data_IF_542965673563
#
_entry.id   IF_542965673563
#
_cell.length_a   1.000
_cell.length_b   1.000
_cell.length_c   1.000
_cell.angle_alpha   90.00
_cell.angle_beta   90.00
_cell.angle_gamma   90.00
#
_symmetry.space_group_name_H-M   'P 1'
#
loop_
_entity.id
_entity.type
_entity.pdbx_description
1 polymer ?
#
# COMPACT_ATOMS: atom_id res chain seq x y z
N UNK A 1 -42.45 10.04 -85.05
CA UNK A 1 -42.76 10.77 -83.69
C UNK A 1 -42.81 9.47 -82.63
N UNK A 2 -41.92 9.77 -81.42
CA UNK A 2 -41.46 9.06 -80.69
C UNK A 2 -41.95 8.38 -79.60
N UNK A 3 -42.35 6.95 -79.19
CA UNK A 3 -42.73 6.24 -78.68
C UNK A 3 -41.67 6.19 -77.42
N UNK A 4 -42.51 6.15 -76.14
CA UNK A 4 -41.82 6.40 -74.80
C UNK A 4 -42.12 5.16 -74.37
N UNK A 5 -41.08 4.51 -73.79
CA UNK A 5 -41.08 3.19 -73.41
C UNK A 5 -40.41 2.68 -71.88
N UNK A 6 -41.14 3.06 -70.80
CA UNK A 6 -40.37 2.67 -69.23
C UNK A 6 -40.06 1.66 -69.04
N UNK A 7 -38.52 1.86 -68.76
CA UNK A 7 -37.87 1.00 -68.30
C UNK A 7 -38.03 1.33 -66.27
N UNK A 8 -38.75 0.27 -65.85
CA UNK A 8 -38.41 -0.29 -64.44
C UNK A 8 -37.49 -0.83 -63.98
N UNK A 9 -36.21 -0.32 -63.51
CA UNK A 9 -35.25 -0.89 -63.02
C UNK A 9 -35.39 -1.65 -61.89
N UNK A 10 -35.15 -3.29 -61.99
CA UNK A 10 -35.45 -4.53 -61.40
C UNK A 10 -33.52 -4.72 -60.29
N UNK A 11 -33.84 -3.74 -59.03
CA UNK A 11 -32.64 -3.75 -58.11
C UNK A 11 -32.69 -4.90 -57.67
N UNK A 12 -31.66 -6.02 -58.53
CA UNK A 12 -31.60 -7.58 -57.78
C UNK A 12 -30.37 -7.34 -56.47
N UNK A 13 -31.28 -7.20 -55.34
CA UNK A 13 -30.31 -7.38 -54.22
C UNK A 13 -29.70 -8.93 -53.76
N UNK A 14 -28.89 -9.16 -54.27
CA UNK A 14 -28.17 -10.35 -53.82
C UNK A 14 -27.77 -10.66 -51.87
N UNK A 15 -28.72 -11.36 -51.64
CA UNK A 15 -28.56 -11.59 -50.27
C UNK A 15 -27.79 -12.99 -50.14
N UNK A 16 -26.30 -12.40 -49.95
CA UNK A 16 -24.97 -13.41 -49.41
C UNK A 16 -25.55 -13.50 -47.97
N UNK A 17 -26.02 -15.09 -47.80
CA UNK A 17 -25.82 -15.87 -46.73
C UNK A 17 -24.92 -16.29 -46.59
N UNK A 18 -23.90 -15.53 -45.73
CA UNK A 18 -22.61 -15.95 -45.31
C UNK A 18 -23.03 -17.22 -43.84
N UNK A 19 -22.87 -17.81 -44.35
CA UNK A 19 -23.12 -18.93 -43.27
C UNK A 19 -21.69 -18.54 -42.17
N UNK A 20 -22.03 -18.33 -41.21
CA UNK A 20 -20.90 -17.77 -40.51
C UNK A 20 -20.52 -19.06 -39.95
N UNK A 21 -19.35 -19.67 -40.60
CA UNK A 21 -19.16 -21.30 -40.17
C UNK A 21 -18.87 -20.99 -39.10
N UNK A 22 -19.50 -21.26 -38.03
CA UNK A 22 -19.35 -21.28 -36.51
C UNK A 22 -17.64 -22.72 -36.49
N UNK A 23 -16.31 -22.20 -36.68
CA UNK A 23 -15.65 -23.16 -36.44
C UNK A 23 -15.72 -23.72 -35.11
N UNK A 24 -16.66 -25.16 -35.51
CA UNK A 24 -16.48 -25.98 -34.50
C UNK A 24 -14.88 -26.64 -34.27
N UNK A 25 -14.51 -25.86 -32.80
CA UNK A 25 -12.48 -26.01 -32.45
C UNK A 25 -12.85 -27.15 -31.86
N UNK A 26 -11.71 -28.58 -32.40
CA UNK A 26 -11.86 -29.51 -31.77
C UNK A 26 -11.57 -29.28 -30.13
N UNK A 27 -12.27 -30.47 -29.72
CA UNK A 27 -11.59 -30.38 -27.92
C UNK A 27 -10.70 -31.56 -28.02
N UNK A 28 -9.53 -30.84 -27.33
CA UNK A 28 -8.36 -31.49 -26.91
C UNK A 28 -8.91 -31.93 -25.66
N UNK A 29 -8.23 -32.96 -25.18
CA UNK A 29 -8.22 -33.38 -23.78
C UNK A 29 -6.71 -33.16 -23.13
N UNK A 30 -5.59 -32.33 -23.52
CA UNK A 30 -4.39 -32.20 -23.25
C UNK A 30 -4.84 -30.64 -22.45
N UNK A 31 -4.52 -31.04 -21.17
CA UNK A 31 -5.01 -29.41 -20.48
C UNK A 31 -3.96 -28.43 -20.43
N UNK A 32 -4.28 -27.32 -20.22
CA UNK A 32 -3.09 -26.10 -20.71
C UNK A 32 -1.91 -26.01 -19.72
N UNK A 33 -1.57 -24.85 -20.02
CA UNK A 33 -0.14 -24.36 -18.66
C UNK A 33 -0.30 -23.26 -18.15
N UNK A 34 -0.09 -22.95 -16.63
CA UNK A 34 -0.13 -21.49 -16.10
C UNK A 34 0.35 -21.93 -15.11
N UNK A 35 1.74 -20.77 -15.24
CA UNK A 35 2.57 -20.44 -13.65
C UNK A 35 1.87 -19.01 -13.31
N UNK A 36 1.99 -18.61 -11.86
CA UNK A 36 1.75 -17.56 -11.30
C UNK A 36 3.19 -17.19 -10.73
N UNK A 37 3.22 -15.57 -10.67
CA UNK A 37 4.58 -15.03 -10.23
C UNK A 37 3.96 -13.38 -9.64
N UNK A 38 4.79 -13.17 -8.77
CA UNK A 38 4.80 -12.37 -7.67
C UNK A 38 5.81 -11.74 -7.04
N UNK A 39 5.74 -10.94 -6.39
CA UNK A 39 6.64 -10.41 -5.12
C UNK A 39 6.51 -11.12 -3.67
N UNK A 40 7.84 -11.52 -2.94
CA UNK A 40 7.55 -12.20 -1.78
C UNK A 40 6.74 -11.51 -0.67
N UNK A 41 6.83 -10.04 -0.76
CA UNK A 41 6.64 -9.43 -0.08
C UNK A 41 5.13 -8.08 -0.56
N UNK A 42 3.93 -8.07 0.33
CA UNK A 42 3.24 -7.10 -0.01
C UNK A 42 3.06 -5.55 1.01
N UNK A 43 2.94 -4.99 0.36
CA UNK A 43 3.00 -3.60 1.09
C UNK A 43 1.34 -3.11 1.78
N UNK A 44 1.49 -3.33 3.17
CA UNK A 44 0.25 -3.34 3.95
C UNK A 44 -0.51 -2.19 3.47
N UNK A 45 -2.40 -2.07 2.98
CA UNK A 45 -2.70 -0.78 2.63
C UNK A 45 -2.32 -0.50 0.76
N UNK A 46 -1.16 -1.11 0.35
CA UNK A 46 -1.01 -1.29 -1.12
C UNK A 46 -1.52 -2.06 -2.29
N UNK A 47 -1.17 -1.71 -2.89
CA UNK A 47 -1.53 -3.08 -4.21
C UNK A 47 -0.43 -4.30 -4.11
N UNK A 48 -1.06 -5.32 -4.36
CA UNK A 48 -0.37 -6.52 -4.74
C UNK A 48 -0.48 -7.15 -6.03
N UNK A 49 0.05 -7.34 -6.65
CA UNK A 49 0.06 -7.59 -8.21
C UNK A 49 0.68 -8.92 -8.61
N UNK A 50 -0.07 -9.72 -9.00
CA UNK A 50 0.14 -11.07 -9.24
C UNK A 50 -0.07 -11.32 -10.96
N UNK A 51 0.88 -12.09 -11.32
CA UNK A 51 0.76 -12.11 -12.54
C UNK A 51 0.94 -13.60 -13.29
N UNK A 52 -0.05 -14.15 -13.55
CA UNK A 52 -0.11 -15.47 -14.54
C UNK A 52 -0.31 -15.66 -15.90
N UNK A 53 0.66 -16.67 -16.28
CA UNK A 53 1.60 -16.62 -17.77
C UNK A 53 0.80 -18.08 -18.19
N UNK A 54 0.34 -18.24 -18.90
CA UNK A 54 -0.77 -19.47 -19.26
C UNK A 54 -0.53 -19.63 -20.80
N UNK A 55 -0.05 -20.68 -21.11
CA UNK A 55 0.29 -21.39 -22.26
C UNK A 55 -1.42 -22.18 -22.69
N UNK A 56 -1.87 -22.02 -23.71
CA UNK A 56 -3.08 -23.24 -24.49
C UNK A 56 -2.06 -24.36 -24.91
N UNK A 57 -2.76 -25.01 -24.80
CA UNK A 57 -2.25 -26.81 -25.07
C UNK A 57 -2.23 -26.66 -26.90
N UNK A 58 -2.59 -25.94 -27.30
CA UNK A 58 -2.86 -25.82 -28.68
C UNK A 58 -1.78 -24.43 -29.51
N UNK A 59 -1.25 -24.08 -28.84
CA UNK A 59 0.44 -22.90 -28.83
C UNK A 59 0.07 -21.90 -29.87
N UNK A 60 -1.34 -21.55 -29.43
CA UNK A 60 -1.89 -20.01 -29.79
C UNK A 60 -3.72 -19.63 -28.86
N UNK A 61 -3.91 -18.92 -29.24
CA UNK A 61 -5.32 -18.38 -28.32
C UNK A 61 -6.41 -19.18 -28.21
N UNK A 62 -6.62 -20.15 -27.05
CA UNK A 62 -7.70 -20.97 -26.97
C UNK A 62 -7.83 -20.77 -25.21
N UNK A 63 -6.92 -19.75 -24.53
CA UNK A 63 -7.32 -19.56 -23.16
C UNK A 63 -8.54 -18.68 -23.08
N UNK A 64 -9.50 -19.00 -21.70
CA UNK A 64 -11.07 -18.39 -21.66
C UNK A 64 -11.14 -17.63 -20.80
N UNK A 65 -10.36 -17.73 -19.92
CA UNK A 65 -10.23 -16.81 -18.33
C UNK A 65 -9.39 -17.93 -17.31
N UNK A 66 -8.63 -16.51 -16.31
CA UNK A 66 -7.89 -17.24 -15.05
C UNK A 66 -8.67 -16.71 -14.14
N UNK A 67 -8.74 -17.54 -13.04
CA UNK A 67 -9.57 -16.94 -11.61
C UNK A 67 -8.18 -16.92 -10.86
N UNK A 68 -8.21 -15.90 -10.16
CA UNK A 68 -7.34 -15.88 -8.93
C UNK A 68 -7.62 -15.68 -7.51
N UNK A 69 -6.55 -17.05 -6.99
CA UNK A 69 -7.33 -16.82 -5.44
C UNK A 69 -6.43 -16.89 -4.28
N UNK A 70 -6.90 -16.32 -3.12
CA UNK A 70 -6.31 -16.10 -1.65
C UNK A 70 -6.51 -16.98 -1.05
N UNK A 71 -5.91 -17.79 -0.57
CA UNK A 71 -6.35 -18.68 0.87
C UNK A 71 -7.22 -19.15 0.73
N UNK A 72 -7.42 -20.11 -1.20
CA UNK A 72 -8.56 -21.00 -1.13
C UNK A 72 -10.09 -20.04 -1.28
N UNK A 73 -10.12 -18.89 -1.36
CA UNK A 73 -11.10 -17.96 -1.82
C UNK A 73 -10.69 -16.99 -3.32
N UNK A 74 -11.88 -17.48 -4.15
CA UNK A 74 -11.84 -16.32 -5.01
C UNK A 74 -11.69 -15.03 -4.85
N UNK A 75 -10.25 -14.11 -5.56
CA UNK A 75 -10.59 -13.01 -5.20
C UNK A 75 -10.92 -12.41 -6.60
N UNK A 76 -10.87 -12.38 -7.88
CA UNK A 76 -11.31 -11.96 -8.84
C UNK A 76 -10.07 -12.65 -9.89
N UNK A 77 -10.95 -12.51 -11.32
CA UNK A 77 -10.55 -12.95 -12.21
C UNK A 77 -10.07 -12.17 -13.92
N UNK A 78 -9.60 -12.87 -14.90
CA UNK A 78 -9.63 -11.76 -16.10
C UNK A 78 -9.62 -12.62 -17.30
N UNK A 79 -10.06 -12.40 -18.34
CA UNK A 79 -10.42 -12.87 -19.56
C UNK A 79 -9.67 -12.31 -20.71
N UNK A 80 -8.90 -11.40 -20.50
CA UNK A 80 -7.67 -11.42 -21.86
C UNK A 80 -6.32 -10.88 -21.08
N UNK A 81 -5.36 -11.66 -21.92
CA UNK A 81 -4.04 -11.50 -21.45
C UNK A 81 -3.60 -10.05 -21.84
N UNK A 82 -2.55 -9.31 -21.19
CA UNK A 82 -2.04 -9.97 -20.24
C UNK A 82 -2.85 -10.28 -18.90
N UNK A 83 -2.72 -11.82 -18.38
CA UNK A 83 -3.30 -11.80 -16.90
C UNK A 83 -2.59 -11.27 -15.56
N UNK A 84 -2.93 -9.69 -15.63
CA UNK A 84 -2.46 -9.11 -13.89
C UNK A 84 -3.94 -8.68 -13.26
N UNK A 85 -3.50 -9.48 -12.17
CA UNK A 85 -4.83 -9.06 -10.77
C UNK A 85 -3.93 -7.97 -9.98
N UNK A 86 -4.30 -6.95 -9.66
CA UNK A 86 -3.95 -6.00 -8.32
C UNK A 86 -4.87 -6.57 -6.94
N UNK A 87 -4.60 -7.22 -5.98
CA UNK A 87 -4.97 -7.27 -4.88
C UNK A 87 -4.37 -6.02 -3.95
N UNK A 88 -5.76 -5.46 -3.66
CA UNK A 88 -5.46 -4.93 -2.26
C UNK A 88 -5.40 -5.56 -1.22
N UNK A 89 -4.26 -5.34 -0.69
CA UNK A 89 -3.74 -5.54 0.82
C UNK A 89 -4.44 -4.95 2.05
N UNK A 90 -5.16 -5.32 3.04
CA UNK A 90 -5.25 -5.01 3.94
C UNK A 90 -5.04 -4.88 5.42
N UNK A 91 -4.75 -4.29 5.88
CA UNK A 91 -3.56 -3.91 7.33
C UNK A 91 -4.42 -5.02 8.13
N UNK A 92 -3.57 -6.34 8.32
CA UNK A 92 -4.08 -7.15 8.99
C UNK A 92 -2.22 -7.32 10.03
N UNK A 93 -2.34 -6.89 11.24
CA UNK A 93 -1.39 -7.21 11.88
C UNK A 93 -1.29 -8.53 13.13
N UNK A 94 -0.68 -9.35 12.40
CA UNK A 94 0.81 -9.54 12.64
C UNK A 94 1.30 -10.04 11.06
N UNK A 95 2.93 -10.20 11.06
CA UNK A 95 3.15 -10.66 10.43
C UNK A 95 2.53 -11.79 9.40
N UNK A 96 1.33 -11.42 8.40
CA UNK A 96 0.60 -12.90 7.94
C UNK A 96 1.33 -13.16 6.74
N UNK A 97 1.59 -14.52 6.28
CA UNK A 97 2.19 -14.77 4.85
C UNK A 97 0.36 -15.13 4.40
N UNK A 98 -0.10 -14.64 3.41
CA UNK A 98 -0.73 -14.56 2.52
C UNK A 98 -0.46 -15.67 1.37
N UNK A 99 -1.23 -16.90 0.89
CA UNK A 99 -0.89 -17.46 -0.42
C UNK A 99 -1.78 -17.28 -1.34
N UNK A 100 -1.56 -17.40 -2.42
CA UNK A 100 -1.97 -17.20 -3.88
C UNK A 100 -1.87 -18.18 -4.53
N UNK A 101 -3.18 -18.44 -5.38
CA UNK A 101 -2.96 -19.74 -6.63
C UNK A 101 -4.25 -19.19 -7.72
N UNK A 102 -3.32 -19.15 -9.22
CA UNK A 102 -4.47 -19.10 -9.84
C UNK A 102 -4.81 -20.54 -10.67
N UNK A 103 -6.45 -20.15 -11.35
CA UNK A 103 -6.80 -21.48 -12.35
C UNK A 103 -7.08 -20.64 -13.69
N UNK A 104 -6.27 -21.70 -15.19
CA UNK A 104 -6.61 -21.44 -15.87
C UNK A 104 -7.79 -22.42 -16.58
N UNK A 105 -8.86 -21.38 -17.30
CA UNK A 105 -9.98 -22.25 -17.78
C UNK A 105 -9.43 -22.00 -19.46
N UNK A 106 -9.39 -23.18 -20.19
CA UNK A 106 -9.66 -22.77 -21.64
C UNK A 106 -10.99 -23.08 -22.15
N UNK A 107 -11.11 -22.60 -23.43
CA UNK A 107 -12.63 -22.96 -24.28
C UNK A 107 -13.25 -24.21 -23.88
N UNK A 108 -12.53 -25.26 -23.70
CA UNK A 108 -13.13 -26.58 -23.90
C UNK A 108 -13.47 -26.87 -22.68
N UNK A 109 -13.30 -26.08 -21.76
CA UNK A 109 -13.85 -26.43 -20.26
C UNK A 109 -12.40 -26.68 -19.64
N UNK A 110 -11.12 -27.14 -19.98
CA UNK A 110 -10.33 -28.04 -19.09
C UNK A 110 -9.97 -26.57 -18.11
N UNK A 111 -9.28 -27.12 -16.83
CA UNK A 111 -8.73 -26.72 -15.82
C UNK A 111 -7.78 -26.65 -15.60
N UNK A 112 -6.66 -25.60 -15.04
CA UNK A 112 -4.99 -26.02 -14.14
C UNK A 112 -4.82 -25.44 -13.36
N UNK A 113 -4.62 -25.72 -12.34
CA UNK A 113 -4.21 -24.83 -11.25
C UNK A 113 -2.52 -24.66 -11.40
N UNK A 114 -2.31 -23.21 -10.88
CA UNK A 114 -0.85 -22.93 -11.07
C UNK A 114 0.02 -23.73 -9.98
N UNK A 115 1.68 -23.08 -9.62
CA UNK A 115 2.07 -22.77 -8.81
C UNK A 115 1.44 -21.86 -7.28
N UNK A 116 1.81 -22.03 -6.52
CA UNK A 116 1.45 -21.18 -5.49
C UNK A 116 2.71 -20.21 -5.03
N UNK A 117 2.30 -18.85 -4.46
CA UNK A 117 2.85 -17.49 -4.51
C UNK A 117 2.70 -17.47 -3.30
N UNK A 118 3.41 -17.45 -2.17
CA UNK A 118 3.50 -16.55 -0.95
C UNK A 118 4.02 -15.49 -0.30
N UNK A 119 3.69 -14.36 -0.30
CA UNK A 119 3.63 -13.21 0.30
C UNK A 119 3.47 -12.74 1.99
N UNK A 120 4.99 -12.53 2.74
CA UNK A 120 4.67 -11.42 3.51
C UNK A 120 4.24 -10.29 3.40
N UNK A 121 3.39 -10.22 4.81
CA UNK A 121 2.68 -8.58 4.39
C UNK A 121 3.73 -7.96 5.50
N UNK A 122 4.39 -6.49 4.60
CA UNK A 122 4.37 -5.91 5.65
C UNK A 122 4.37 -4.74 5.92
N UNK A 123 4.06 -4.33 6.99
CA UNK A 123 3.59 -3.13 7.52
C UNK A 123 4.94 -1.68 7.67
N UNK A 124 4.36 -0.89 6.88
CA UNK A 124 5.74 0.42 6.63
C UNK A 124 5.29 1.71 7.92
N UNK A 125 6.43 2.33 8.14
CA UNK A 125 5.79 3.03 9.37
C UNK A 125 5.06 4.49 8.51
N UNK A 126 3.82 4.83 9.23
CA UNK A 126 3.38 5.99 9.17
C UNK A 126 4.17 6.86 9.70
N UNK A 127 4.29 7.86 8.57
CA UNK A 127 5.27 9.40 8.96
C UNK A 127 4.82 10.47 9.38
N UNK A 128 4.32 11.51 10.20
CA UNK A 128 4.30 12.58 10.55
C UNK A 128 5.28 13.65 10.27
N UNK A 129 6.09 14.51 9.82
CA UNK A 129 6.30 15.25 10.19
C UNK A 129 5.66 16.60 11.52
N UNK A 130 7.52 16.65 11.99
CA UNK A 130 6.60 17.74 13.15
C UNK A 130 6.12 19.00 12.73
N UNK A 131 7.15 19.45 11.81
CA UNK A 131 6.33 21.05 11.09
C UNK A 131 5.04 20.67 10.72
N UNK A 132 3.96 19.57 10.21
CA UNK A 132 2.90 19.24 9.92
C UNK A 132 1.83 19.13 11.01
N UNK A 133 2.44 19.12 12.47
CA UNK A 133 1.87 18.78 13.53
C UNK A 133 0.77 19.79 14.11
N UNK A 134 0.28 19.51 14.81
CA UNK A 134 -0.61 20.90 16.11
C UNK A 134 0.95 21.50 16.89
N UNK A 135 1.28 22.46 17.16
CA UNK A 135 2.18 23.56 17.79
C UNK A 135 1.31 23.55 18.80
N UNK A 136 1.99 23.63 20.03
CA UNK A 136 1.81 23.59 21.96
C UNK A 136 3.52 24.85 22.28
N UNK A 137 2.95 25.35 22.96
CA UNK A 137 3.34 26.46 24.00
C UNK A 137 4.21 27.79 22.59
N UNK A 138 5.29 27.25 23.42
CA UNK A 138 6.63 27.87 22.30
C UNK A 138 7.17 27.36 21.28
N UNK A 139 6.82 26.56 20.90
CA UNK A 139 7.17 25.71 19.84
C UNK A 139 6.63 26.36 18.42
N UNK A 140 8.12 25.99 17.94
CA UNK A 140 7.73 26.94 16.54
C UNK A 140 8.28 25.85 15.18
N UNK A 141 8.18 26.13 14.13
CA UNK A 141 8.43 25.55 12.82
C UNK A 141 9.57 26.24 12.56
N UNK A 142 10.54 26.17 12.16
CA UNK A 142 12.22 26.29 11.40
C UNK A 142 12.12 25.93 10.40
N UNK A 143 12.79 26.60 9.28
CA UNK A 143 13.51 26.12 7.63
C UNK A 143 14.65 27.01 7.11
N UNK A 144 15.71 27.63 7.88
CA UNK A 144 16.50 28.20 7.98
C UNK A 144 17.49 26.96 6.92
N UNK A 145 18.60 27.44 6.32
CA UNK A 145 19.52 26.82 5.28
C UNK A 145 19.83 25.04 5.34
N UNK A 146 20.28 25.51 7.18
CA UNK A 146 21.14 24.19 7.71
C UNK A 146 20.05 23.51 7.98
N UNK A 147 18.68 24.15 8.89
CA UNK A 147 17.45 22.91 8.92
C UNK A 147 17.30 22.44 7.40
N UNK A 148 16.83 23.49 6.32
CA UNK A 148 16.50 22.53 4.96
C UNK A 148 17.42 21.19 4.48
N UNK A 149 18.77 21.45 4.76
CA UNK A 149 19.20 20.58 3.96
C UNK A 149 19.45 18.71 4.91
N UNK A 150 19.11 19.02 6.29
CA UNK A 150 19.15 18.00 7.39
C UNK A 150 17.89 17.38 7.38
N UNK A 151 16.77 18.19 7.76
CA UNK A 151 15.65 17.82 8.21
C UNK A 151 14.79 16.99 6.92
N UNK A 152 13.79 16.40 7.61
CA UNK A 152 12.69 15.38 6.69
C UNK A 152 12.04 16.79 6.07
N UNK A 153 11.62 16.54 4.76
CA UNK A 153 10.76 17.89 4.49
C UNK A 153 11.33 19.13 4.66
N UNK A 154 12.34 19.05 4.55
CA UNK A 154 13.17 20.45 4.70
C UNK A 154 12.52 21.08 6.06
N UNK A 155 12.04 20.82 7.21
CA UNK A 155 11.71 21.41 8.26
C UNK A 155 11.80 21.08 9.51
N UNK A 156 11.87 21.67 10.86
CA UNK A 156 11.48 20.41 11.94
C UNK A 156 10.74 21.80 12.91
N UNK A 157 10.31 21.06 14.15
CA UNK A 157 9.93 21.82 15.35
C UNK A 157 10.95 21.81 16.32
N UNK A 158 11.43 23.13 16.42
CA UNK A 158 11.73 23.61 17.68
C UNK A 158 11.52 24.38 19.05
N UNK A 159 12.17 25.18 19.51
CA UNK A 159 11.67 25.55 20.52
C UNK A 159 10.99 25.23 21.76
N UNK A 160 11.39 23.94 21.90
CA UNK A 160 10.54 22.91 22.79
C UNK A 160 11.46 23.37 24.25
N UNK A 161 11.02 24.17 24.66
CA UNK A 161 12.39 24.99 25.47
C UNK A 161 11.29 24.59 27.27
N UNK A 162 10.36 24.57 27.11
CA UNK A 162 9.59 24.06 28.17
C UNK A 162 7.92 23.46 28.38
N UNK A 163 7.51 22.87 29.61
CA UNK A 163 7.03 21.77 30.20
C UNK A 163 5.19 22.20 29.10
N UNK A 164 5.10 23.12 28.01
CA UNK A 164 3.95 23.39 27.86
C UNK A 164 4.50 23.33 26.16
N UNK A 165 5.52 23.59 25.84
CA UNK A 165 5.55 22.78 24.50
C UNK A 165 5.79 21.63 24.04
N UNK A 166 5.76 21.51 22.60
CA UNK A 166 5.53 20.42 21.60
C UNK A 166 4.99 20.45 20.53
N UNK A 167 4.38 19.26 20.47
CA UNK A 167 3.60 18.77 19.13
C UNK A 167 2.40 17.99 19.85
N UNK A 168 1.25 18.28 19.23
CA UNK A 168 0.45 17.18 19.15
C UNK A 168 -0.09 16.35 17.71
N UNK A 169 0.01 15.35 17.42
CA UNK A 169 -0.84 14.65 16.15
C UNK A 169 -1.97 13.62 16.87
N UNK A 170 -2.99 13.56 15.68
CA UNK A 170 -3.69 12.83 15.37
C UNK A 170 -3.00 11.11 14.50
N UNK A 171 -3.13 10.19 15.42
CA UNK A 171 -2.86 9.08 14.26
C UNK A 171 -4.35 7.91 14.67
N UNK A 172 -4.32 7.52 13.59
CA UNK A 172 -5.53 6.14 13.08
C UNK A 172 -4.82 4.91 12.98
N UNK A 173 -5.49 4.22 14.60
CA UNK A 173 -5.24 2.84 14.46
C UNK A 173 -5.70 1.62 14.09
N UNK A 174 -5.83 1.17 12.99
CA UNK A 174 -6.91 0.12 12.38
C UNK A 174 -7.36 -0.92 13.50
N UNK A 175 -6.02 -1.68 14.04
CA UNK A 175 -6.09 -3.09 14.95
C UNK A 175 -5.54 -2.36 16.14
N UNK A 176 -6.77 -3.25 17.11
CA UNK A 176 -5.37 -2.63 18.43
C UNK A 176 -4.30 -3.87 19.06
N UNK A 177 -3.28 -3.07 19.37
CA UNK A 177 -1.98 -4.28 19.67
C UNK A 177 -0.81 -2.86 20.45
N UNK A 178 0.20 -3.70 20.19
CA UNK A 178 1.71 -3.02 20.21
C UNK A 178 2.21 -2.13 19.28
N UNK A 179 1.88 -0.55 19.21
CA UNK A 179 2.78 0.28 18.17
C UNK A 179 3.96 0.95 18.67
N UNK A 180 4.87 0.35 17.43
CA UNK A 180 6.46 1.48 17.84
C UNK A 180 6.05 2.99 17.50
N UNK A 181 6.48 3.76 18.48
CA UNK A 181 6.41 4.94 17.94
C UNK A 181 7.98 5.57 17.32
N UNK A 182 8.63 5.44 16.61
CA UNK A 182 9.69 5.98 16.29
C UNK A 182 10.27 7.81 16.14
N UNK A 183 10.44 8.33 16.64
CA UNK A 183 11.14 10.09 17.14
C UNK A 183 12.13 10.20 16.28
N UNK A 184 12.11 11.16 15.76
CA UNK A 184 13.54 11.49 15.01
C UNK A 184 13.43 13.24 15.81
N UNK A 185 14.50 12.96 16.78
CA UNK A 185 15.50 14.38 17.48
C UNK A 185 16.58 14.52 17.12
N UNK A 186 16.96 15.46 17.46
CA UNK A 186 18.52 16.82 17.71
C UNK A 186 18.68 17.11 19.11
N UNK A 187 19.70 17.13 19.13
CA UNK A 187 20.18 18.81 20.62
C UNK A 187 21.81 18.86 20.34
N UNK A 188 21.82 20.28 20.41
CA UNK A 188 23.15 20.56 21.18
C UNK A 188 23.62 20.19 22.62
N UNK A 189 22.51 20.08 23.10
CA UNK A 189 22.64 20.00 24.98
C UNK A 189 22.90 18.29 25.51
N UNK A 190 23.44 18.46 26.35
CA UNK A 190 23.46 17.20 27.25
C UNK A 190 22.54 17.50 28.70
N UNK A 191 21.99 15.87 28.72
CA UNK A 191 20.66 15.40 29.40
C UNK A 191 19.22 16.09 28.88
N UNK A 192 19.41 16.43 27.95
CA UNK A 192 18.14 16.83 26.69
C UNK A 192 17.23 15.05 26.99
N UNK A 193 15.75 15.45 27.34
CA UNK A 193 14.94 14.56 27.10
C UNK A 193 13.41 15.10 26.64
N UNK A 194 12.74 14.34 25.76
CA UNK A 194 11.24 14.80 26.15
C UNK A 194 10.42 13.80 26.24
N UNK A 195 9.31 13.63 25.90
CA UNK A 195 8.39 12.68 27.12
C UNK A 195 6.98 12.97 25.93
N UNK A 196 6.46 11.60 25.79
CA UNK A 196 5.36 11.17 24.38
C UNK A 196 4.39 10.47 25.86
N UNK A 197 3.54 10.78 25.37
CA UNK A 197 1.75 10.82 25.72
C UNK A 197 0.83 10.70 24.61
N UNK A 198 -0.06 9.43 25.29
CA UNK A 198 -0.84 8.95 24.69
C UNK A 198 -1.95 9.42 25.19
N UNK A 199 -3.02 10.38 24.37
CA UNK A 199 -4.43 10.84 24.92
C UNK A 199 -3.88 11.57 26.38
N UNK A 200 -2.89 12.27 26.18
CA UNK A 200 -2.69 13.31 27.17
C UNK A 200 -2.71 12.42 28.78
N UNK A 201 -2.19 11.05 28.76
CA UNK A 201 -2.33 9.93 30.10
C UNK A 201 -0.87 10.08 30.23
N UNK A 202 -0.60 10.94 31.38
CA UNK A 202 0.45 10.96 32.49
C UNK A 202 1.68 9.73 32.71
N UNK A 203 0.01 8.83 33.19
CA UNK A 203 0.23 7.37 33.94
C UNK A 203 1.18 6.38 32.59
N UNK A 204 0.96 6.47 31.77
CA UNK A 204 1.39 5.52 30.51
C UNK A 204 2.61 6.69 29.68
N UNK A 205 2.86 7.89 30.19
CA UNK A 205 4.17 8.27 29.38
C UNK A 205 5.42 7.89 29.33
N UNK A 206 6.22 8.11 28.60
CA UNK A 206 7.40 7.82 28.06
C UNK A 206 8.15 8.23 27.73
N UNK A 207 9.46 8.84 28.73
CA UNK A 207 10.48 9.64 28.80
C UNK A 207 11.67 9.19 27.39
N UNK A 208 12.05 9.84 26.72
CA UNK A 208 13.36 9.57 25.69
C UNK A 208 14.13 10.42 25.94
N UNK A 209 15.44 10.35 26.05
CA UNK A 209 16.53 11.02 26.15
C UNK A 209 17.61 10.96 25.00
N UNK A 210 17.56 12.48 24.73
CA UNK A 210 18.46 12.95 23.47
C UNK A 210 19.73 12.82 23.63
N UNK A 211 20.68 12.60 23.14
CA UNK A 211 22.10 12.07 23.55
C UNK A 211 22.51 13.73 22.34
N UNK A 212 23.01 14.42 22.83
CA UNK A 212 24.25 15.23 22.53
C UNK A 212 25.30 15.66 21.06
N UNK A 213 24.13 15.63 19.69
CA UNK A 213 25.17 15.18 18.81
C UNK A 213 25.68 16.38 18.15
N UNK A 214 24.89 17.81 18.31
CA UNK A 214 25.07 19.10 17.53
C UNK A 214 23.25 18.78 16.92
N UNK A 215 22.94 20.31 17.14
CA UNK A 215 21.58 20.70 16.18
C UNK A 215 21.98 20.11 14.87
N UNK A 216 20.83 20.25 14.36
CA UNK A 216 20.20 19.19 13.05
C UNK A 216 21.21 17.78 12.35
N UNK A 217 21.44 17.50 13.79
CA UNK A 217 22.12 15.88 13.42
C UNK A 217 20.90 14.79 14.43
N UNK A 218 20.12 14.12 13.83
CA UNK A 218 19.45 13.43 13.72
C UNK A 218 19.29 12.26 13.98
N UNK A 219 18.85 11.74 15.69
CA UNK A 219 18.48 10.24 16.18
C UNK A 219 17.71 9.74 16.31
N UNK A 220 17.01 8.56 16.06
CA UNK A 220 16.22 8.00 16.57
C UNK A 220 15.80 6.92 17.72
N UNK A 221 14.73 7.18 18.03
CA UNK A 221 13.97 6.99 19.49
C UNK A 221 13.26 5.85 19.13
N UNK A 222 12.89 5.02 19.63
CA UNK A 222 12.01 3.76 19.77
C UNK A 222 10.99 3.50 20.99
N UNK A 223 10.02 3.60 21.12
CA UNK A 223 8.85 4.06 22.47
C UNK A 223 7.76 2.74 21.63
N UNK A 224 7.31 1.87 22.84
CA UNK A 224 6.36 0.79 21.97
C UNK A 224 5.24 1.17 23.49
N UNK A 225 3.76 1.46 22.80
CA UNK A 225 2.95 2.01 23.16
C UNK A 225 1.50 0.94 22.88
N UNK A 226 1.18 0.36 23.84
CA UNK A 226 -0.26 -0.38 23.67
C UNK A 226 -1.85 0.48 23.40
N UNK A 227 -1.86 0.22 22.20
CA UNK A 227 -2.99 0.95 21.37
C UNK A 227 -4.16 0.23 21.45
N UNK A 228 -5.49 0.80 21.39
CA UNK A 228 -6.86 0.17 20.60
C UNK A 228 -6.69 0.80 19.36
N UNK A 229 -7.48 -0.16 18.97
CA UNK A 229 -8.17 0.74 17.78
C UNK A 229 -9.25 2.14 17.88
N UNK A 230 -8.85 2.94 16.66
CA UNK A 230 -9.24 4.19 16.72
C UNK A 230 -8.35 5.04 17.00
N UNK A 231 -8.87 6.60 16.94
CA UNK A 231 -8.09 7.70 16.99
C UNK A 231 -7.76 8.03 18.30
N UNK A 232 -6.04 8.12 17.88
CA UNK A 232 -5.51 8.51 19.14
C UNK A 232 -4.65 9.75 19.19
N UNK A 233 -4.42 10.49 20.29
CA UNK A 233 -4.06 11.71 20.08
C UNK A 233 -1.95 11.44 20.31
N UNK A 234 -1.46 11.24 19.63
CA UNK A 234 0.40 11.54 20.22
C UNK A 234 0.51 13.15 20.53
N UNK A 235 1.04 13.13 21.82
CA UNK A 235 1.94 14.73 22.24
C UNK A 235 3.36 14.23 22.77
N UNK A 236 4.21 14.70 22.17
CA UNK A 236 5.60 14.89 22.47
C UNK A 236 5.89 16.63 23.08
N UNK A 237 6.56 16.10 23.86
CA UNK A 237 6.94 17.45 24.97
C UNK A 237 7.92 17.80 25.75
N UNK A 238 8.25 18.83 25.90
CA UNK A 238 9.66 18.90 26.52
C UNK A 238 9.74 18.48 27.87
N UNK A 239 10.64 17.42 28.36
CA UNK A 239 11.11 17.48 29.71
C UNK A 239 12.03 17.51 29.99
N UNK A 240 13.11 18.28 29.53
CA UNK A 240 14.65 18.78 30.15
C UNK A 240 15.59 19.29 29.01
N UNK A 241 16.19 20.27 29.37
CA UNK A 241 17.37 20.91 27.91
C UNK A 241 15.93 21.44 26.85
N UNK A 242 17.10 21.36 26.19
CA UNK A 242 16.34 21.78 24.51
C UNK A 242 17.11 21.12 23.66
N UNK A 243 15.18 20.33 23.05
CA UNK A 243 15.74 19.90 21.50
C UNK A 243 14.98 19.72 20.80
N UNK A 244 15.02 19.60 19.48
CA UNK A 244 14.33 19.65 18.28
C UNK A 244 13.41 18.67 17.66
N UNK A 245 12.68 18.24 17.13
CA UNK A 245 11.88 17.40 16.36
C UNK A 245 11.48 17.36 14.80
N UNK A 246 12.39 16.45 13.74
CA UNK A 246 12.26 16.11 12.67
C UNK A 246 11.06 15.97 12.17
N UNK A 247 10.42 14.34 12.94
CA UNK A 247 9.37 13.72 12.46
C UNK A 247 9.37 12.73 13.59
N UNK A 248 8.09 12.06 13.45
CA UNK A 248 7.64 10.78 14.39
C UNK A 248 7.14 9.65 13.44
N UNK A 249 7.28 8.51 13.47
CA UNK A 249 6.48 7.45 12.90
C UNK A 249 5.80 6.51 13.48
N UNK A 250 4.54 6.15 13.56
CA UNK A 250 3.76 4.59 14.05
C UNK A 250 3.60 3.98 12.46
N UNK A 251 4.35 2.76 13.67
CA UNK A 251 4.35 1.12 12.90
C UNK A 251 3.87 0.26 13.96
N UNK A 252 2.54 -0.44 13.42
CA UNK A 252 2.44 -1.70 14.09
C UNK A 252 3.53 -2.84 14.51
N UNK A 253 3.63 -3.22 15.55
CA UNK A 253 4.95 -4.55 15.95
C UNK A 253 3.79 -5.74 15.81
#
# INVERSE_FOLDING_TARGET
MKNLFYIIAISFLFILSGCEREEEIPSSALPPSITLSADSVAVATGKFVLRAEGLSAYGGAQLQQVDFYKDGEKIGEKTVAPYTFEYDVQENVPDQQLAFHAVLIDRAGNAIKSNEVRARIRVLPIRIEAENATLRGLARVANDQETRQTSSNQAKVGAIDNASSGIDATIQILTAGDYLIRIAAGTGFNGTSHKVYIDDKEATAQVYAIPNRGWNVWQTFDLIFPLEAGPHKVSIRHQSMYGELDYFEYSKR
#
